data_IF_754480098585
#
_entry.id   IF_754480098585
#
_cell.length_a   1.000
_cell.length_b   1.000
_cell.length_c   1.000
_cell.angle_alpha   90.00
_cell.angle_beta   90.00
_cell.angle_gamma   90.00
#
_symmetry.space_group_name_H-M   'P 1'
#
loop_
_entity.id
_entity.type
_entity.pdbx_description
1 polymer ?
#
# COMPACT_ATOMS: atom_id res chain seq x y z
N UNK A 1 -69.63 26.88 78.28
CA UNK A 1 -70.38 26.68 77.12
C UNK A 1 -71.02 27.68 75.85
N UNK A 2 -70.76 27.88 74.78
CA UNK A 2 -71.87 28.18 73.29
C UNK A 2 -71.77 29.77 73.22
N UNK A 3 -70.95 29.92 72.00
CA UNK A 3 -71.41 30.78 70.72
C UNK A 3 -71.08 32.29 71.03
N UNK A 4 -70.56 32.76 69.93
CA UNK A 4 -71.08 34.11 69.40
C UNK A 4 -70.85 33.95 67.72
N UNK A 5 -71.38 34.52 66.38
CA UNK A 5 -71.24 34.66 65.30
C UNK A 5 -70.59 35.77 64.67
N UNK A 6 -69.94 35.50 63.49
CA UNK A 6 -69.14 36.19 62.66
C UNK A 6 -69.97 37.54 61.90
N UNK A 7 -69.12 38.88 61.46
CA UNK A 7 -69.89 39.90 60.83
C UNK A 7 -68.35 40.26 60.01
N UNK A 8 -68.82 40.69 58.46
CA UNK A 8 -67.64 40.55 57.56
C UNK A 8 -66.95 42.30 57.48
N UNK A 9 -65.58 42.06 56.71
CA UNK A 9 -65.02 43.35 55.77
C UNK A 9 -64.52 42.67 54.62
N UNK A 10 -65.11 43.85 54.07
CA UNK A 10 -64.61 43.46 52.28
C UNK A 10 -63.36 44.36 52.13
N UNK A 11 -62.52 44.14 50.97
CA UNK A 11 -61.31 44.30 49.86
C UNK A 11 -61.20 46.15 49.87
N UNK A 12 -60.26 46.69 49.22
CA UNK A 12 -59.15 46.43 48.09
C UNK A 12 -57.74 47.16 48.36
N UNK A 13 -56.90 47.29 46.85
CA UNK A 13 -55.98 46.49 46.46
C UNK A 13 -54.42 46.72 46.24
N UNK A 14 -53.53 45.85 46.01
CA UNK A 14 -52.22 45.88 45.64
C UNK A 14 -51.49 46.63 44.79
N UNK A 15 -50.81 47.41 44.77
CA UNK A 15 -49.76 48.02 43.82
C UNK A 15 -48.79 47.35 43.50
N UNK A 16 -48.30 47.40 42.01
CA UNK A 16 -47.33 46.61 41.78
C UNK A 16 -45.61 46.52 41.95
N UNK A 17 -44.71 45.90 42.00
CA UNK A 17 -43.56 46.05 42.60
C UNK A 17 -42.91 45.92 41.42
N UNK A 18 -41.86 47.07 40.98
CA UNK A 18 -40.54 46.69 40.17
C UNK A 18 -39.76 45.49 39.42
N UNK A 19 -39.84 45.32 38.27
CA UNK A 19 -38.88 44.62 37.60
C UNK A 19 -37.71 44.93 37.79
N UNK A 20 -36.77 44.29 38.64
CA UNK A 20 -35.10 44.39 38.28
C UNK A 20 -34.55 44.28 37.06
N UNK A 21 -33.95 44.83 36.19
CA UNK A 21 -33.67 44.89 34.80
C UNK A 21 -32.07 44.32 35.62
N UNK A 22 -32.13 43.57 35.66
CA UNK A 22 -30.26 42.86 35.75
C UNK A 22 -29.60 42.10 34.63
N UNK A 23 -29.08 42.99 33.65
CA UNK A 23 -28.37 42.54 33.01
C UNK A 23 -26.83 42.94 33.72
N UNK A 24 -26.32 41.66 33.90
CA UNK A 24 -24.79 41.35 34.68
C UNK A 24 -24.48 40.53 33.02
N UNK A 25 -23.62 41.87 32.10
CA UNK A 25 -23.14 41.71 31.14
C UNK A 25 -21.68 40.83 31.75
N UNK A 26 -21.82 39.44 31.63
CA UNK A 26 -20.45 38.46 31.38
C UNK A 26 -19.64 39.45 30.59
N UNK A 27 -18.37 39.93 30.96
CA UNK A 27 -17.52 39.93 30.30
C UNK A 27 -16.57 38.97 29.73
N UNK A 28 -17.11 38.17 28.60
CA UNK A 28 -16.17 37.19 28.05
C UNK A 28 -14.65 37.41 28.15
N UNK A 29 -13.74 36.95 28.71
CA UNK A 29 -12.67 37.70 28.38
C UNK A 29 -12.38 36.53 27.08
N UNK A 30 -12.07 37.53 26.13
CA UNK A 30 -11.34 37.34 24.90
C UNK A 30 -10.16 36.48 25.28
N UNK A 31 -9.82 35.15 25.22
CA UNK A 31 -9.20 34.64 25.05
C UNK A 31 -8.47 35.17 23.68
N UNK A 32 -6.92 35.31 23.61
CA UNK A 32 -6.42 35.33 22.69
C UNK A 32 -6.23 34.61 21.63
N UNK A 33 -6.62 34.30 20.60
CA UNK A 33 -6.57 32.84 20.15
C UNK A 33 -5.19 32.47 19.93
N UNK A 34 -5.12 31.58 20.26
CA UNK A 34 -3.45 30.64 19.98
C UNK A 34 -3.17 30.63 18.57
N UNK A 35 -2.36 31.33 18.10
CA UNK A 35 -1.73 31.12 16.91
C UNK A 35 -1.42 29.60 15.93
N UNK A 36 -2.40 29.97 14.80
CA UNK A 36 -2.55 28.32 14.26
C UNK A 36 -1.12 27.95 13.82
N UNK A 37 -0.23 28.27 14.03
CA UNK A 37 1.53 27.96 13.85
C UNK A 37 1.78 27.12 14.85
N UNK A 38 1.54 27.40 15.97
CA UNK A 38 1.84 26.90 17.40
C UNK A 38 0.56 25.86 17.70
N UNK A 39 -0.23 26.08 17.06
CA UNK A 39 -1.36 24.74 17.58
C UNK A 39 -0.80 24.01 16.95
N UNK A 40 -0.53 23.99 15.03
CA UNK A 40 0.11 22.79 13.94
C UNK A 40 1.13 22.78 14.53
N UNK A 41 2.47 23.32 15.26
CA UNK A 41 3.51 22.55 15.83
C UNK A 41 3.24 21.61 17.08
N UNK A 42 2.30 22.01 17.71
CA UNK A 42 1.68 21.29 19.05
C UNK A 42 1.37 20.39 18.49
N UNK A 43 0.35 20.10 18.06
CA UNK A 43 -0.41 19.02 17.04
C UNK A 43 0.11 17.93 16.21
N UNK A 44 1.66 18.24 15.75
CA UNK A 44 2.51 17.13 14.07
C UNK A 44 3.45 16.70 15.50
N UNK A 45 3.47 17.14 16.97
CA UNK A 45 4.48 16.22 17.88
C UNK A 45 3.34 15.04 18.37
N UNK A 46 2.37 15.11 18.36
CA UNK A 46 1.27 14.33 18.98
C UNK A 46 1.25 12.46 17.98
N UNK A 47 1.07 11.63 18.76
CA UNK A 47 0.74 10.63 17.99
C UNK A 47 -0.24 10.55 17.64
N UNK A 48 -0.72 9.68 15.81
CA UNK A 48 -2.02 9.52 15.49
C UNK A 48 -3.22 9.76 15.46
N UNK A 49 -3.26 8.92 16.31
CA UNK A 49 -4.69 8.77 17.17
C UNK A 49 -5.24 9.77 18.15
N UNK A 50 -3.86 10.69 18.43
CA UNK A 50 -4.00 11.63 19.30
C UNK A 50 -4.92 13.08 18.45
N UNK A 51 -4.07 13.35 17.13
CA UNK A 51 -4.20 13.87 15.97
C UNK A 51 -5.49 13.70 15.88
N UNK A 52 -6.31 12.55 15.34
CA UNK A 52 -7.49 12.59 15.04
C UNK A 52 -8.66 12.28 16.13
N UNK A 53 -8.30 12.39 17.17
CA UNK A 53 -9.32 12.91 18.34
C UNK A 53 -9.64 14.52 18.54
N UNK A 54 -8.31 15.23 18.19
CA UNK A 54 -8.19 16.74 18.06
C UNK A 54 -9.47 17.05 17.00
N UNK A 55 -9.79 16.59 16.43
CA UNK A 55 -10.61 16.80 14.81
C UNK A 55 -11.96 17.01 15.36
N UNK A 56 -12.53 16.26 16.74
CA UNK A 56 -13.45 16.42 17.64
C UNK A 56 -13.78 17.57 18.22
N UNK A 57 -12.52 18.68 18.64
CA UNK A 57 -12.25 19.51 19.45
C UNK A 57 -12.99 20.72 18.77
N UNK A 58 -12.56 20.84 17.43
CA UNK A 58 -13.43 22.42 17.44
C UNK A 58 -12.95 22.08 15.74
N UNK A 59 -13.94 22.78 15.18
CA UNK A 59 -13.75 23.07 13.14
C UNK A 59 -12.72 23.47 12.91
N UNK A 60 -12.12 24.59 13.52
CA UNK A 60 -10.55 24.92 13.26
C UNK A 60 -9.62 23.78 12.98
N UNK A 61 -9.37 23.23 14.45
CA UNK A 61 -8.47 21.77 14.23
C UNK A 61 -9.26 20.97 13.93
N UNK A 62 -9.76 20.53 13.35
CA UNK A 62 -10.34 19.78 12.07
C UNK A 62 -9.68 19.96 10.59
N UNK A 63 -10.21 21.39 10.48
CA UNK A 63 -9.56 22.15 8.74
C UNK A 63 -8.01 22.07 8.55
N UNK A 64 -7.49 22.60 9.69
CA UNK A 64 -5.94 22.42 10.13
C UNK A 64 -5.39 21.18 9.75
N UNK A 65 -6.01 19.99 10.56
CA UNK A 65 -5.63 18.25 10.16
C UNK A 65 -5.65 17.89 9.37
N UNK A 66 -7.13 18.60 8.36
CA UNK A 66 -7.70 18.00 6.92
C UNK A 66 -6.42 18.32 6.18
N UNK A 67 -6.26 19.57 6.17
CA UNK A 67 -5.37 20.27 5.34
C UNK A 67 -4.10 19.26 4.39
N UNK A 68 -4.15 19.73 3.35
CA UNK A 68 -3.04 19.00 2.43
C UNK A 68 -1.42 19.34 3.09
N UNK A 69 -1.28 20.86 3.59
CA UNK A 69 -0.30 20.99 4.32
C UNK A 69 0.22 20.33 5.21
N UNK A 70 -0.94 20.63 6.25
CA UNK A 70 -0.83 19.52 7.75
C UNK A 70 -0.25 18.08 7.30
N UNK A 71 -1.01 17.27 6.49
CA UNK A 71 -0.92 16.00 6.25
C UNK A 71 0.96 15.97 5.49
N UNK A 72 1.16 16.83 4.64
CA UNK A 72 2.50 16.55 4.14
C UNK A 72 3.70 16.61 5.28
N UNK A 73 3.49 17.76 5.86
CA UNK A 73 3.95 18.32 7.26
C UNK A 73 4.20 16.81 8.22
N UNK A 74 3.06 16.24 8.46
CA UNK A 74 3.02 15.37 9.52
C UNK A 74 3.38 13.89 8.86
N UNK A 75 3.90 13.97 7.59
CA UNK A 75 4.07 12.58 7.06
C UNK A 75 5.73 12.57 6.83
N UNK A 76 6.09 13.81 6.42
CA UNK A 76 7.47 14.03 6.52
C UNK A 76 8.12 13.37 8.45
N UNK A 77 7.33 13.29 9.27
CA UNK A 77 7.95 12.62 10.77
C UNK A 77 7.44 11.88 10.70
N UNK A 78 6.65 11.14 10.22
CA UNK A 78 5.95 9.62 10.28
C UNK A 78 7.28 8.68 10.56
N UNK A 79 7.08 7.61 11.48
CA UNK A 79 8.31 6.51 11.66
C UNK A 79 7.73 5.91 10.65
N UNK A 80 8.90 5.03 10.22
CA UNK A 80 9.38 3.76 9.20
C UNK A 80 8.52 2.85 9.77
N UNK A 81 7.50 2.02 9.63
CA UNK A 81 6.78 0.89 10.09
C UNK A 81 7.26 -0.24 8.84
N UNK A 82 6.66 -1.19 9.42
CA UNK A 82 6.91 -2.66 8.46
C UNK A 82 5.28 -3.32 8.82
N UNK A 83 4.84 -3.30 7.36
CA UNK A 83 3.56 -2.99 7.06
C UNK A 83 3.29 -5.22 6.81
N UNK A 84 3.09 -6.01 7.74
CA UNK A 84 2.96 -7.32 7.68
C UNK A 84 1.22 -8.21 7.14
N UNK A 85 1.39 -8.56 6.39
CA UNK A 85 0.50 -9.46 5.94
C UNK A 85 0.20 -10.61 5.70
N UNK A 86 -0.86 -11.45 6.52
CA UNK A 86 -0.67 -12.53 6.26
C UNK A 86 -1.84 -13.33 4.62
N UNK A 87 -1.82 -14.01 4.52
CA UNK A 87 -2.97 -14.34 3.69
C UNK A 87 -4.23 -15.45 4.46
N UNK A 88 -5.97 -15.19 3.82
CA UNK A 88 -6.35 -13.98 3.44
C UNK A 88 -6.04 -12.66 4.62
N UNK A 89 -6.28 -11.67 3.92
CA UNK A 89 -6.33 -10.24 5.07
C UNK A 89 -7.41 -10.45 6.17
N UNK A 90 -7.34 -10.86 6.97
CA UNK A 90 -8.35 -10.71 8.03
C UNK A 90 -7.69 -9.30 9.39
N UNK A 91 -6.17 -9.49 9.24
CA UNK A 91 -5.85 -8.08 10.17
C UNK A 91 -4.23 -7.59 9.41
N UNK A 92 -3.49 -6.69 9.79
CA UNK A 92 -2.42 -5.93 9.19
C UNK A 92 -1.48 -5.56 10.96
N UNK A 93 -0.20 -6.32 10.81
CA UNK A 93 0.70 -6.14 11.37
C UNK A 93 1.25 -4.80 11.14
N UNK A 94 1.34 -4.12 11.67
CA UNK A 94 2.53 -2.93 11.72
C UNK A 94 3.39 -2.89 12.98
N UNK A 95 4.62 -3.42 12.72
CA UNK A 95 6.04 -3.54 13.39
C UNK A 95 6.74 -2.10 12.89
N UNK A 96 7.15 -1.51 14.33
CA UNK A 96 8.46 -0.15 14.14
C UNK A 96 9.65 -1.17 13.71
N UNK A 97 10.16 -0.11 12.98
CA UNK A 97 11.61 -0.84 11.79
C UNK A 97 12.68 -0.75 13.07
N UNK A 98 12.80 -1.56 14.10
CA UNK A 98 13.86 -1.45 15.01
C UNK A 98 14.50 -2.78 15.12
N UNK A 99 15.37 -3.18 15.91
CA UNK A 99 16.38 -3.90 15.85
C UNK A 99 15.76 -5.40 16.44
N UNK A 100 14.68 -5.28 17.53
CA UNK A 100 13.54 -6.02 17.95
C UNK A 100 12.58 -6.71 17.39
N UNK A 101 12.04 -5.83 16.23
CA UNK A 101 10.74 -5.62 15.99
C UNK A 101 9.79 -5.54 16.56
N UNK A 102 9.65 -5.29 18.06
CA UNK A 102 9.01 -5.78 19.15
C UNK A 102 7.32 -5.09 19.17
N UNK A 103 7.90 -3.62 18.83
CA UNK A 103 6.32 -2.84 19.17
C UNK A 103 5.73 -3.27 17.66
N UNK A 104 4.29 -3.81 17.89
CA UNK A 104 3.59 -4.35 16.75
C UNK A 104 2.01 -3.59 16.86
N UNK A 105 1.48 -2.63 16.20
CA UNK A 105 0.16 -2.59 16.53
C UNK A 105 -0.84 -3.68 15.15
N UNK A 106 -1.87 -4.32 15.68
CA UNK A 106 -2.45 -5.06 15.25
C UNK A 106 -3.53 -4.56 14.76
N UNK A 107 -4.13 -4.02 13.45
CA UNK A 107 -5.54 -3.24 12.80
C UNK A 107 -6.23 -4.49 12.15
N UNK A 108 -7.16 -4.53 12.44
CA UNK A 108 -8.42 -5.34 12.11
C UNK A 108 -9.18 -4.72 10.52
N UNK A 109 -8.86 -5.36 9.58
CA UNK A 109 -10.02 -5.08 8.31
C UNK A 109 -11.12 -5.50 8.49
N UNK A 110 -12.21 -4.43 8.48
CA UNK A 110 -13.53 -4.60 9.33
C UNK A 110 -14.50 -5.45 8.09
N UNK A 111 -13.99 -6.20 6.81
CA UNK A 111 -14.55 -6.77 5.99
C UNK A 111 -14.38 -8.02 6.24
N UNK A 112 -15.15 -9.58 6.01
CA UNK A 112 -14.75 -10.75 6.48
C UNK A 112 -14.45 -11.13 4.96
N UNK A 113 -14.06 -10.39 3.90
CA UNK A 113 -13.98 -11.37 2.71
C UNK A 113 -12.46 -11.50 2.50
N UNK A 114 -11.93 -12.25 1.71
CA UNK A 114 -10.57 -12.76 1.87
C UNK A 114 -10.04 -11.87 0.39
N UNK A 115 -8.99 -10.78 0.85
CA UNK A 115 -8.66 -9.57 0.11
C UNK A 115 -6.93 -10.14 -0.02
N UNK A 116 -6.30 -9.74 -1.08
CA UNK A 116 -5.05 -9.68 -1.30
C UNK A 116 -4.34 -8.01 -1.24
N UNK A 117 -3.33 -7.81 -0.53
CA UNK A 117 -2.40 -6.58 -0.73
C UNK A 117 -1.93 -6.52 -2.13
N UNK A 118 -1.96 -5.65 -2.71
CA UNK A 118 -1.72 -5.71 -4.21
C UNK A 118 -0.07 -4.09 -4.09
N UNK A 119 -0.09 -3.32 -3.02
CA UNK A 119 0.96 -2.18 -2.87
C UNK A 119 0.56 -1.34 -1.90
N UNK A 120 1.36 -1.04 -1.37
CA UNK A 120 1.08 0.36 -0.20
C UNK A 120 1.80 2.02 -0.74
N UNK A 121 1.28 3.03 -0.65
CA UNK A 121 2.01 4.14 -1.00
C UNK A 121 1.27 5.17 -0.29
N UNK A 122 2.80 5.70 0.95
CA UNK A 122 2.32 7.08 1.61
C UNK A 122 1.11 6.66 2.58
N UNK A 123 0.99 5.15 3.33
CA UNK A 123 0.20 5.14 4.26
C UNK A 123 -1.11 4.36 3.33
N UNK A 124 -1.47 4.65 2.26
CA UNK A 124 -2.82 4.05 1.50
C UNK A 124 -2.31 2.78 1.48
N UNK A 125 -2.84 1.45 1.24
CA UNK A 125 -2.74 0.12 1.23
C UNK A 125 -3.79 -0.04 0.01
N UNK A 126 -3.74 -1.03 -1.44
CA UNK A 126 -4.22 -1.41 -2.39
C UNK A 126 -4.68 -2.74 -2.07
N UNK A 127 -6.00 -2.69 -2.09
CA UNK A 127 -6.43 -4.18 -1.67
C UNK A 127 -7.47 -4.83 -2.69
N UNK A 128 -7.72 -6.07 -3.39
CA UNK A 128 -8.57 -6.32 -4.41
C UNK A 128 -8.91 -8.06 -3.86
N UNK A 129 -10.09 -8.66 -3.96
CA UNK A 129 -10.11 -9.89 -3.89
C UNK A 129 -9.70 -10.93 -4.22
N UNK A 130 -9.80 -11.88 -3.71
CA UNK A 130 -8.88 -13.56 -4.04
C UNK A 130 -9.33 -14.17 -5.15
N UNK A 131 -10.79 -13.80 -5.53
CA UNK A 131 -11.23 -14.97 -5.87
C UNK A 131 -12.47 -14.39 -6.94
N UNK A 132 -12.17 -14.79 -8.55
CA UNK A 132 -13.11 -14.10 -9.30
C UNK A 132 -14.90 -14.95 -9.25
N UNK A 133 -15.09 -16.56 -8.43
CA UNK A 133 -16.03 -16.69 -8.28
C UNK A 133 -16.54 -16.30 -7.09
N UNK A 134 -16.05 -15.13 -6.30
CA UNK A 134 -16.29 -14.81 -4.82
C UNK A 134 -16.82 -13.18 -5.09
N UNK A 135 -16.11 -12.73 -6.16
CA UNK A 135 -15.67 -11.22 -6.62
C UNK A 135 -15.91 -11.51 -8.20
N UNK A 136 -17.00 -11.60 -8.24
CA UNK A 136 -17.29 -11.39 -10.21
C UNK A 136 -16.70 -10.19 -10.48
N UNK A 137 -16.86 -9.16 -9.53
CA UNK A 137 -16.47 -7.08 -10.00
C UNK A 137 -14.77 -7.15 -10.08
N UNK A 138 -14.34 -7.88 -9.34
CA UNK A 138 -13.04 -7.38 -9.23
C UNK A 138 -12.75 -6.37 -8.41
N UNK A 139 -13.29 -5.97 -7.51
CA UNK A 139 -13.32 -4.40 -6.00
C UNK A 139 -12.24 -4.78 -6.36
N UNK A 140 -11.34 -3.32 -5.89
CA UNK A 140 -10.52 -2.66 -5.57
C UNK A 140 -10.75 -1.78 -4.83
N UNK A 141 -10.26 -1.75 -3.56
CA UNK A 141 -10.11 -0.81 -2.20
C UNK A 141 -8.71 -0.12 -1.89
N UNK A 142 -9.20 1.15 -1.70
CA UNK A 142 -8.37 1.69 -0.95
C UNK A 142 -8.68 1.68 0.25
N UNK A 143 -7.49 1.66 1.55
CA UNK A 143 -7.45 1.56 2.85
C UNK A 143 -6.43 2.45 2.96
N UNK A 144 -6.87 3.31 4.21
CA UNK A 144 -5.96 3.83 4.99
C UNK A 144 -6.16 3.73 6.25
N UNK A 145 -5.35 2.23 6.63
CA UNK A 145 -5.35 2.21 7.67
C UNK A 145 -5.49 3.03 9.01
N UNK A 146 -4.26 4.07 8.99
CA UNK A 146 -4.53 4.79 10.54
C UNK A 146 -5.32 5.57 10.64
N UNK A 147 -6.08 6.46 9.70
CA UNK A 147 -7.55 6.72 10.17
C UNK A 147 -8.95 5.87 10.50
N UNK A 148 -8.53 4.47 9.67
CA UNK A 148 -9.85 4.01 9.57
C UNK A 148 -10.71 4.03 8.41
N UNK A 149 -10.20 4.60 7.09
CA UNK A 149 -11.21 4.98 6.24
C UNK A 149 -10.86 3.66 4.97
N UNK A 150 -12.16 3.56 4.29
CA UNK A 150 -11.96 2.37 3.07
C UNK A 150 -12.67 3.78 1.74
N UNK A 151 -12.00 3.05 0.74
CA UNK A 151 -13.25 3.80 -0.25
C UNK A 151 -12.86 2.31 -1.29
N UNK A 152 -14.01 1.96 -1.61
CA UNK A 152 -14.15 1.51 -2.91
C UNK A 152 -14.32 2.23 -4.34
N UNK A 153 -13.18 1.19 -4.99
CA UNK A 153 -13.47 2.30 -6.62
C UNK A 153 -14.44 1.69 -7.33
N UNK A 154 -14.80 2.43 -8.10
CA UNK A 154 -16.16 2.15 -8.75
C UNK A 154 -15.89 0.92 -9.81
N UNK A 155 -16.64 0.22 -10.58
CA UNK A 155 -16.18 -0.75 -11.49
C UNK A 155 -15.54 0.09 -12.85
N UNK A 156 -14.03 -0.46 -13.42
CA UNK A 156 -14.08 -0.29 -15.06
C UNK A 156 -15.36 -0.37 -15.67
N UNK A 157 -15.25 0.78 -16.92
CA UNK A 157 -16.62 0.60 -17.92
C UNK A 157 -16.28 -0.83 -18.98
N UNK A 158 -14.80 -1.36 -18.76
CA UNK A 158 -14.78 -2.86 -20.02
C UNK A 158 -15.62 -3.93 -19.44
N UNK A 159 -16.05 -4.38 -20.60
CA UNK A 159 -17.16 -5.84 -20.11
C UNK A 159 -16.49 -6.97 -20.36
N UNK A 160 -14.98 -7.11 -20.95
CA UNK A 160 -14.55 -8.24 -21.72
C UNK A 160 -14.59 -9.03 -20.37
N UNK A 161 -14.34 -10.22 -20.92
CA UNK A 161 -13.81 -11.69 -20.06
C UNK A 161 -12.82 -11.42 -19.83
N UNK A 162 -12.43 -11.00 -18.05
CA UNK A 162 -11.21 -10.92 -17.56
C UNK A 162 -10.69 -12.33 -16.98
N UNK A 163 -9.35 -12.51 -17.39
CA UNK A 163 -8.46 -13.60 -17.21
C UNK A 163 -7.79 -13.73 -15.86
N UNK A 164 -6.49 -12.26 -15.53
CA UNK A 164 -6.02 -12.05 -14.81
C UNK A 164 -6.03 -10.61 -14.20
N UNK A 165 -5.77 -9.89 -13.20
CA UNK A 165 -5.15 -8.30 -13.46
C UNK A 165 -4.46 -8.34 -12.41
N UNK A 166 -3.37 -7.26 -12.76
CA UNK A 166 -2.27 -6.99 -12.21
C UNK A 166 -2.86 -5.41 -11.84
N UNK A 167 -2.44 -4.98 -9.99
CA UNK A 167 -2.65 -4.37 -9.67
C UNK A 167 -1.60 -3.26 -9.26
N UNK A 168 -1.27 -1.83 -8.94
CA UNK A 168 -0.80 -1.13 -8.37
C UNK A 168 -0.72 0.64 -7.97
N UNK A 169 -0.37 0.97 -6.65
CA UNK A 169 -0.81 2.06 -5.84
C UNK A 169 0.82 3.02 -6.02
N UNK A 170 0.61 4.48 -7.06
CA UNK A 170 1.32 5.08 -6.38
C UNK A 170 0.63 6.57 -6.15
N UNK A 171 1.56 7.58 -5.68
CA UNK A 171 1.54 8.82 -5.67
C UNK A 171 1.73 9.57 -6.43
N UNK A 172 1.21 10.71 -7.25
CA UNK A 172 1.99 11.71 -7.49
C UNK A 172 1.59 13.58 -7.27
N UNK A 173 2.76 13.38 -6.84
CA UNK A 173 3.00 14.65 -6.18
C UNK A 173 2.86 16.06 -6.54
N UNK A 174 2.93 16.02 -8.38
CA UNK A 174 2.81 17.16 -9.16
C UNK A 174 0.98 17.34 -9.10
N UNK A 175 0.77 16.39 -9.25
CA UNK A 175 -1.28 16.59 -8.73
C UNK A 175 -1.49 16.43 -7.24
N UNK A 176 -0.77 16.06 -6.47
CA UNK A 176 -1.39 15.76 -5.03
C UNK A 176 -2.15 14.26 -4.94
N UNK A 177 -2.39 13.52 -5.71
CA UNK A 177 -3.11 12.53 -6.66
C UNK A 177 -2.40 11.06 -6.64
N UNK A 178 -3.35 10.32 -5.42
CA UNK A 178 -3.12 8.83 -5.26
C UNK A 178 -3.51 8.03 -6.60
N UNK A 179 -2.88 7.49 -7.14
CA UNK A 179 -3.45 6.82 -8.59
C UNK A 179 -3.14 5.57 -8.21
N UNK A 180 -4.27 4.55 -8.92
CA UNK A 180 -4.20 3.14 -8.99
C UNK A 180 -3.77 2.62 -10.49
N UNK A 181 -2.46 1.94 -10.96
CA UNK A 181 -2.40 1.48 -12.30
C UNK A 181 -3.27 -0.12 -12.51
N UNK A 182 -3.91 -0.77 -13.28
CA UNK A 182 -4.04 -1.73 -13.51
C UNK A 182 -4.24 -1.84 -14.73
N UNK A 183 -3.49 -3.42 -15.05
CA UNK A 183 -3.14 -4.07 -16.20
C UNK A 183 -4.04 -5.36 -16.18
N UNK A 184 -5.31 -5.39 -17.17
CA UNK A 184 -5.91 -6.59 -17.37
C UNK A 184 -5.52 -7.58 -18.81
N UNK A 185 -5.17 -8.48 -18.04
CA UNK A 185 -5.27 -9.75 -19.59
C UNK A 185 -6.69 -10.37 -19.58
N UNK A 186 -6.85 -10.00 -21.00
CA UNK A 186 -8.03 -10.65 -21.58
C UNK A 186 -8.73 -12.04 -22.15
N UNK A 187 -9.53 -12.47 -21.72
CA UNK A 187 -9.48 -14.10 -22.37
C UNK A 187 -9.04 -14.25 -23.79
N UNK A 188 -9.03 -15.56 -23.91
CA UNK A 188 -8.55 -15.84 -25.21
C UNK A 188 -9.33 -15.48 -26.74
N UNK A 189 -10.16 -15.38 -26.44
CA UNK A 189 -11.04 -15.23 -27.85
C UNK A 189 -10.87 -13.13 -27.71
N UNK A 190 -10.26 -12.25 -26.75
CA UNK A 190 -10.20 -11.37 -27.30
C UNK A 190 -9.42 -10.98 -28.20
N UNK A 191 -9.67 -9.45 -28.90
CA UNK A 191 -8.90 -9.07 -29.86
C UNK A 191 -7.89 -8.66 -29.64
N UNK A 192 -7.51 -7.55 -28.57
CA UNK A 192 -6.77 -7.18 -27.92
C UNK A 192 -6.00 -7.77 -26.72
N UNK A 193 -5.25 -8.45 -26.25
CA UNK A 193 -4.43 -9.46 -24.94
C UNK A 193 -4.61 -8.35 -23.91
N UNK A 194 -4.35 -7.63 -23.65
CA UNK A 194 -4.19 -6.42 -22.43
C UNK A 194 -5.20 -5.29 -22.60
N UNK A 195 -5.78 -4.59 -21.63
CA UNK A 195 -6.53 -3.62 -21.47
C UNK A 195 -5.51 -2.51 -20.10
N UNK A 196 -4.88 -1.25 -20.36
CA UNK A 196 -4.36 -0.64 -19.52
C UNK A 196 -5.20 0.14 -19.02
N UNK A 197 -5.43 0.54 -17.82
CA UNK A 197 -5.97 1.56 -16.98
C UNK A 197 -5.22 2.11 -15.69
N UNK A 198 -5.47 3.41 -15.61
CA UNK A 198 -5.26 4.54 -14.24
C UNK A 198 -6.82 4.69 -13.89
N UNK A 199 -6.77 4.62 -12.15
CA UNK A 199 -7.75 5.56 -11.72
C UNK A 199 -6.55 6.95 -11.02
N UNK A 200 -7.70 7.82 -10.97
CA UNK A 200 -7.15 9.05 -10.35
C UNK A 200 -8.04 9.71 -9.23
N UNK A 201 -7.75 9.30 -8.14
CA UNK A 201 -8.77 9.62 -6.89
C UNK A 201 -9.12 10.97 -6.87
N UNK A 202 -8.24 11.77 -7.33
CA UNK A 202 -8.87 13.51 -7.70
C UNK A 202 -10.04 13.30 -8.80
N UNK A 203 -10.07 12.52 -9.58
CA UNK A 203 -10.79 12.69 -10.34
C UNK A 203 -12.24 11.67 -10.21
N UNK A 204 -11.93 10.99 -9.02
CA UNK A 204 -12.73 9.51 -9.04
C UNK A 204 -13.34 9.14 -9.87
N UNK A 205 -12.36 8.55 -10.70
CA UNK A 205 -12.86 8.19 -12.23
C UNK A 205 -11.74 7.24 -12.50
N UNK A 206 -11.62 5.98 -13.66
CA UNK A 206 -10.72 5.38 -14.45
C UNK A 206 -10.77 5.93 -15.79
N UNK A 207 -9.56 6.29 -16.13
CA UNK A 207 -8.65 6.54 -17.68
C UNK A 207 -8.64 5.02 -18.37
N UNK A 208 -9.34 4.87 -19.52
CA UNK A 208 -8.91 3.19 -20.07
C UNK A 208 -8.16 3.60 -21.43
N UNK A 209 -7.72 5.06 -21.65
CA UNK A 209 -7.09 4.60 -22.53
C UNK A 209 -5.84 5.18 -22.28
N UNK A 210 -4.91 4.38 -21.63
CA UNK A 210 -3.70 4.33 -21.20
C UNK A 210 -2.86 4.65 -22.18
N UNK A 211 -1.68 5.16 -22.23
CA UNK A 211 -0.69 4.75 -23.65
C UNK A 211 0.35 3.75 -23.21
N UNK A 212 0.87 2.80 -24.16
CA UNK A 212 1.45 1.83 -23.81
C UNK A 212 2.52 2.05 -24.88
N UNK A 213 3.90 2.15 -24.13
CA UNK A 213 4.94 1.94 -24.84
C UNK A 213 5.91 1.23 -25.19
N UNK A 214 6.41 0.62 -25.75
CA UNK A 214 7.33 -1.29 -25.27
C UNK A 214 8.34 -0.67 -26.51
N UNK A 215 9.22 -1.35 -26.63
CA UNK A 215 10.31 -1.34 -28.19
C UNK A 215 10.56 -2.57 -28.33
N UNK A 216 10.43 -3.55 -27.09
CA UNK A 216 10.17 -5.49 -27.12
C UNK A 216 9.15 -6.08 -27.82
N UNK A 217 7.80 -4.93 -27.40
CA UNK A 217 6.21 -5.64 -27.49
C UNK A 217 5.70 -4.95 -28.88
N UNK A 218 6.55 -4.74 -29.35
CA UNK A 218 5.67 -3.78 -30.91
C UNK A 218 4.82 -4.76 -31.40
N UNK A 219 4.62 -5.81 -31.47
CA UNK A 219 3.59 -7.14 -32.21
C UNK A 219 2.81 -7.15 -31.01
N UNK A 220 1.59 -7.36 -31.39
CA UNK A 220 0.25 -7.71 -30.58
C UNK A 220 0.47 -9.43 -30.29
N UNK A 221 0.97 -9.71 -30.85
CA UNK A 221 1.35 -11.60 -30.88
C UNK A 221 2.24 -11.96 -29.96
N UNK A 222 3.09 -11.17 -29.75
CA UNK A 222 4.48 -11.20 -28.35
C UNK A 222 3.09 -10.66 -27.25
N UNK A 223 2.32 -9.89 -26.87
CA UNK A 223 1.96 -9.58 -26.09
C UNK A 223 0.78 -10.79 -25.27
N UNK A 224 0.35 -12.07 -26.49
CA UNK A 224 -0.60 -12.66 -26.63
C UNK A 224 0.37 -13.82 -25.65
N UNK A 225 1.53 -13.63 -25.72
CA UNK A 225 2.23 -15.05 -24.72
C UNK A 225 2.39 -14.37 -23.01
N UNK A 226 2.09 -13.30 -22.65
CA UNK A 226 2.74 -12.38 -22.16
C UNK A 226 1.55 -12.94 -20.77
N UNK A 227 2.00 -13.77 -19.50
CA UNK A 227 1.12 -14.24 -18.36
C UNK A 227 1.18 -13.03 -17.15
N UNK A 228 0.51 -12.66 -16.19
CA UNK A 228 -0.07 -12.08 -15.21
C UNK A 228 0.26 -12.65 -13.73
N UNK A 229 1.43 -12.97 -13.11
CA UNK A 229 1.59 -13.75 -11.92
C UNK A 229 1.00 -12.57 -10.64
N UNK A 230 0.23 -13.13 -10.04
CA UNK A 230 -0.77 -13.09 -9.11
C UNK A 230 0.01 -12.70 -7.71
N UNK A 231 1.73 -12.67 -7.73
CA UNK A 231 2.54 -13.34 -6.53
C UNK A 231 3.95 -12.30 -6.45
N UNK A 232 3.90 -11.48 -7.61
CA UNK A 232 5.06 -10.21 -7.77
C UNK A 232 4.14 -8.80 -6.89
N UNK A 233 5.89 -8.27 -5.82
CA UNK A 233 4.96 -7.11 -5.34
C UNK A 233 5.96 -5.89 -6.31
N UNK A 234 4.73 -4.89 -6.06
CA UNK A 234 5.16 -3.95 -6.63
C UNK A 234 6.57 -3.39 -6.33
N UNK A 235 6.68 -2.40 -7.21
CA UNK A 235 8.13 -1.45 -6.79
C UNK A 235 7.78 -0.28 -7.47
N UNK A 236 7.91 1.16 -6.39
CA UNK A 236 7.56 2.64 -6.80
C UNK A 236 8.96 2.69 -6.87
N UNK A 237 9.33 3.39 -7.57
CA UNK A 237 10.64 4.05 -7.64
C UNK A 237 10.58 5.29 -8.59
N UNK A 238 11.28 6.37 -8.46
CA UNK A 238 11.24 7.42 -9.53
C UNK A 238 9.58 8.28 -10.05
N UNK A 239 8.56 8.30 -8.82
CA UNK A 239 7.29 8.48 -9.90
C UNK A 239 6.85 7.19 -10.66
N UNK A 240 7.52 5.65 -10.61
CA UNK A 240 7.01 5.14 -11.70
C UNK A 240 6.62 3.79 -11.05
N UNK A 241 5.74 2.92 -11.08
CA UNK A 241 5.41 1.49 -10.55
C UNK A 241 5.63 0.54 -11.59
N UNK A 242 6.37 -0.59 -10.80
CA UNK A 242 6.79 -1.43 -11.36
C UNK A 242 6.86 -2.76 -11.51
N UNK A 243 6.90 -4.10 -11.97
CA UNK A 243 6.35 -5.18 -12.07
C UNK A 243 6.70 -6.40 -12.69
N UNK A 244 7.44 -7.04 -12.44
CA UNK A 244 8.19 -8.43 -13.64
C UNK A 244 6.64 -8.89 -14.32
N UNK A 245 6.45 -8.90 -15.29
CA UNK A 245 5.89 -9.79 -16.27
C UNK A 245 6.29 -10.64 -17.21
N UNK A 246 5.74 -11.75 -17.39
CA UNK A 246 6.25 -13.36 -17.86
C UNK A 246 5.80 -13.83 -18.79
N UNK A 247 6.92 -14.29 -20.13
CA UNK A 247 6.56 -14.63 -21.50
C UNK A 247 5.91 -16.41 -21.17
N UNK A 248 5.22 -16.56 -21.98
CA UNK A 248 4.73 -18.42 -21.82
C UNK A 248 6.34 -19.01 -22.50
N UNK A 249 6.33 -19.89 -21.83
CA UNK A 249 6.94 -21.19 -22.68
C UNK A 249 6.06 -21.81 -23.05
N UNK A 250 6.44 -22.69 -24.28
CA UNK A 250 5.94 -24.22 -24.57
C UNK A 250 6.45 -24.74 -22.94
N UNK A 251 5.63 -24.90 -22.16
CA UNK A 251 6.22 -25.88 -20.87
C UNK A 251 5.20 -27.19 -21.72
N UNK A 252 6.05 -27.97 -21.36
CA UNK A 252 5.15 -29.52 -21.25
C UNK A 252 4.40 -29.56 -20.72
N UNK A 253 3.60 -29.54 -19.84
CA UNK A 253 2.44 -29.75 -18.71
C UNK A 253 2.40 -30.90 -18.19
N UNK A 254 3.22 -32.35 -18.97
CA UNK A 254 2.47 -33.88 -18.47
C UNK A 254 3.33 -34.22 -17.30
N UNK A 255 4.60 -33.38 -17.14
CA UNK A 255 5.43 -33.77 -16.06
C UNK A 255 5.41 -33.46 -14.67
N UNK A 256 4.12 -32.48 -14.27
CA UNK A 256 4.57 -31.62 -13.01
C UNK A 256 3.65 -31.42 -12.09
N UNK A 257 3.05 -32.53 -11.55
CA UNK A 257 1.42 -32.54 -10.71
C UNK A 257 2.23 -32.78 -9.27
N UNK A 258 2.84 -32.60 -8.46
CA UNK A 258 3.76 -31.87 -7.31
C UNK A 258 4.82 -31.60 -6.83
N UNK A 259 4.98 -30.64 -7.17
CA UNK A 259 6.17 -29.76 -6.78
C UNK A 259 5.83 -28.44 -7.48
N UNK A 260 5.71 -27.44 -6.66
CA UNK A 260 6.49 -25.99 -6.80
C UNK A 260 6.48 -25.55 -8.38
N UNK A 261 5.93 -25.13 -9.56
CA UNK A 261 6.34 -25.45 -10.81
C UNK A 261 7.76 -24.47 -10.97
N UNK A 262 8.35 -25.02 -11.85
CA UNK A 262 10.02 -24.22 -12.07
C UNK A 262 9.09 -22.88 -12.80
N UNK A 263 9.09 -22.11 -12.21
CA UNK A 263 8.68 -20.36 -13.09
C UNK A 263 9.97 -20.26 -14.35
N UNK A 264 9.12 -19.76 -15.48
CA UNK A 264 10.02 -19.35 -16.87
C UNK A 264 11.51 -19.21 -16.87
N UNK A 265 12.47 -19.68 -17.87
CA UNK A 265 13.88 -19.19 -17.37
C UNK A 265 13.82 -17.25 -17.60
N UNK A 266 15.51 -17.12 -17.17
CA UNK A 266 15.35 -15.55 -17.28
C UNK A 266 15.07 -14.83 -18.36
N UNK A 267 14.94 -15.73 -19.75
CA UNK A 267 14.45 -14.97 -20.97
C UNK A 267 13.11 -14.67 -21.01
N UNK A 268 12.51 -15.42 -20.45
CA UNK A 268 10.73 -14.77 -20.61
C UNK A 268 10.04 -14.07 -19.48
N UNK A 269 11.24 -12.90 -19.06
CA UNK A 269 10.58 -12.04 -18.13
C UNK A 269 11.37 -10.63 -18.52
N UNK A 270 10.17 -9.55 -18.25
CA UNK A 270 10.36 -8.36 -18.83
C UNK A 270 9.65 -7.34 -17.88
N UNK A 271 10.25 -6.33 -17.50
CA UNK A 271 9.94 -5.38 -16.42
C UNK A 271 8.81 -4.28 -16.90
N UNK A 272 7.43 -4.31 -16.21
CA UNK A 272 6.80 -3.29 -16.88
C UNK A 272 7.18 -2.01 -16.14
N UNK A 273 6.62 -1.04 -16.40
CA UNK A 273 6.60 0.20 -15.56
C UNK A 273 5.28 1.62 -16.22
N UNK A 274 4.95 1.91 -15.10
CA UNK A 274 3.73 3.00 -15.29
C UNK A 274 4.11 4.03 -14.75
N UNK A 275 4.41 5.40 -15.23
CA UNK A 275 4.84 6.57 -14.72
C UNK A 275 3.37 7.30 -14.66
N UNK A 276 3.53 8.10 -12.98
CA UNK A 276 2.54 8.37 -12.86
C UNK A 276 2.35 9.71 -13.07
N UNK A 277 2.74 10.64 -13.32
CA UNK A 277 3.03 11.61 -14.00
C UNK A 277 2.49 11.95 -15.21
N UNK A 278 2.64 11.29 -16.04
CA UNK A 278 2.38 11.09 -17.53
C UNK A 278 1.06 10.66 -17.77
N UNK A 279 1.02 9.64 -16.78
CA UNK A 279 0.09 8.45 -16.91
C UNK A 279 0.09 7.45 -18.40
N UNK A 280 1.80 6.99 -18.45
CA UNK A 280 2.38 5.92 -19.71
C UNK A 280 2.46 4.62 -19.17
N UNK A 281 2.19 3.84 -19.68
CA UNK A 281 2.53 2.26 -19.42
C UNK A 281 4.15 2.08 -20.25
N UNK A 282 5.01 1.79 -19.59
CA UNK A 282 6.64 1.87 -20.24
C UNK A 282 7.10 0.32 -19.64
N UNK A 283 8.34 0.24 -20.69
CA UNK A 283 9.13 -0.86 -20.46
C UNK A 283 10.44 -0.41 -19.81
N UNK A 284 11.37 -1.02 -18.90
CA UNK A 284 12.42 -0.99 -18.05
C UNK A 284 13.21 -2.11 -18.78
N UNK A 285 14.68 -2.04 -19.03
CA UNK A 285 15.69 -3.03 -19.23
C UNK A 285 15.68 -3.82 -18.11
N UNK A 286 15.91 -4.71 -18.31
CA UNK A 286 16.23 -6.16 -17.23
C UNK A 286 18.00 -6.22 -17.04
N UNK A 287 18.62 -6.72 -15.90
CA UNK A 287 19.70 -6.68 -16.17
C UNK A 287 20.30 -7.60 -16.89
N UNK A 288 21.86 -7.84 -17.30
CA UNK A 288 22.20 -8.85 -18.63
C UNK A 288 22.01 -10.18 -17.42
N UNK A 289 21.96 -10.34 -16.49
CA UNK A 289 21.74 -11.65 -16.22
C UNK A 289 20.00 -12.70 -16.80
N UNK A 290 19.64 -11.74 -17.32
CA UNK A 290 18.37 -11.84 -17.48
C UNK A 290 18.18 -12.38 -19.42
N UNK A 291 19.51 -12.39 -20.10
CA UNK A 291 19.67 -12.52 -21.18
C UNK A 291 20.19 -13.98 -21.38
N UNK A 292 20.52 -14.59 -20.00
CA UNK A 292 21.48 -16.08 -20.23
C UNK A 292 20.14 -16.95 -19.96
N UNK A 293 19.80 -17.62 -21.32
CA UNK A 293 18.85 -19.08 -21.68
C UNK A 293 19.44 -20.19 -20.96
N UNK A 294 20.23 -20.53 -20.14
CA UNK A 294 20.85 -21.46 -19.67
C UNK A 294 20.58 -21.36 -18.46
N UNK A 295 20.39 -20.35 -17.60
CA UNK A 295 20.09 -20.68 -16.06
C UNK A 295 18.70 -20.67 -15.61
N UNK A 296 18.78 -21.48 -15.18
CA UNK A 296 17.23 -22.12 -13.94
C UNK A 296 16.74 -21.18 -13.74
N UNK A 297 15.95 -20.13 -12.94
CA UNK A 297 15.62 -19.26 -12.50
C UNK A 297 14.63 -20.26 -11.63
N UNK A 298 14.59 -20.40 -10.03
CA UNK A 298 13.70 -20.62 -8.99
C UNK A 298 12.81 -19.47 -8.71
N UNK A 299 12.96 -18.12 -8.21
CA UNK A 299 12.17 -17.42 -7.97
C UNK A 299 12.92 -16.00 -8.47
N UNK A 300 12.09 -14.83 -8.51
CA UNK A 300 12.70 -13.84 -8.66
C UNK A 300 11.22 -12.65 -8.17
N UNK A 301 11.64 -11.43 -7.75
CA UNK A 301 10.87 -10.38 -7.34
C UNK A 301 11.73 -8.89 -7.42
N UNK A 302 10.93 -7.85 -7.76
CA UNK A 302 10.96 -6.52 -7.86
C UNK A 302 11.02 -6.18 -6.66
N UNK A 303 11.89 -5.62 -5.32
CA UNK A 303 12.21 -4.46 -4.41
C UNK A 303 12.70 -3.23 -4.68
N UNK A 304 12.46 -2.58 -3.93
CA UNK A 304 13.32 -1.33 -3.74
C UNK A 304 14.46 -1.35 -2.60
N UNK A 305 15.98 -1.10 -2.97
CA UNK A 305 16.85 -0.44 -2.46
C UNK A 305 17.01 0.36 -1.69
N UNK A 306 17.47 1.41 -1.00
CA UNK A 306 17.34 2.58 -0.40
C UNK A 306 17.03 3.50 -1.57
N UNK A 307 16.23 3.69 -2.50
CA UNK A 307 15.26 4.27 -2.86
C UNK A 307 15.73 3.74 -4.78
N UNK A 308 16.33 3.15 -4.57
CA UNK A 308 16.82 2.66 -6.13
C UNK A 308 16.22 1.20 -6.49
N UNK A 309 15.51 1.25 -7.49
CA UNK A 309 14.77 -0.11 -8.55
C UNK A 309 15.96 -1.17 -8.17
N UNK A 310 15.13 -1.99 -7.62
CA UNK A 310 16.15 -3.75 -7.13
C UNK A 310 15.97 -4.84 -7.30
N UNK A 311 16.14 -5.73 -8.33
CA UNK A 311 15.60 -7.35 -8.58
C UNK A 311 16.30 -8.58 -7.79
N UNK A 312 15.59 -9.27 -7.02
CA UNK A 312 15.63 -10.23 -6.70
C UNK A 312 15.92 -11.15 -7.50
N UNK A 313 17.27 -12.32 -7.57
CA UNK A 313 17.10 -13.51 -8.63
C UNK A 313 17.25 -14.70 -7.71
N UNK A 314 16.84 -15.70 -7.53
CA UNK A 314 17.05 -16.96 -6.73
C UNK A 314 17.25 -17.90 -7.73
N UNK A 315 18.40 -18.59 -7.64
CA UNK A 315 18.88 -20.02 -8.01
C UNK A 315 19.03 -20.61 -7.56
N UNK A 316 18.19 -21.89 -7.27
CA UNK A 316 18.26 -23.32 -6.41
C UNK A 316 19.56 -24.47 -7.71
N UNK A 317 20.14 -24.92 -6.61
CA UNK A 317 20.92 -26.01 -7.38
C UNK A 317 19.94 -27.25 -7.38
N UNK A 318 19.82 -28.31 -8.16
CA UNK A 318 19.16 -29.28 -8.19
C UNK A 318 19.48 -30.62 -7.37
N UNK A 319 20.75 -30.44 -7.07
CA UNK A 319 21.42 -31.53 -6.14
C UNK A 319 22.35 -31.19 -5.02
N UNK A 320 22.06 -29.82 -4.46
CA UNK A 320 22.48 -29.15 -3.00
C UNK A 320 21.57 -29.08 -1.77
N UNK A 321 20.03 -28.66 -2.69
CA UNK A 321 19.53 -27.74 -1.72
C UNK A 321 19.46 -26.44 -1.61
N UNK A 322 20.52 -25.88 -1.40
CA UNK A 322 21.21 -24.76 -1.20
C UNK A 322 20.11 -23.60 -2.51
N UNK A 323 20.04 -22.38 -2.19
CA UNK A 323 19.73 -21.48 -3.05
C UNK A 323 20.57 -20.36 -3.11
N UNK A 324 21.11 -19.92 -4.12
CA UNK A 324 21.75 -18.27 -3.89
C UNK A 324 20.20 -17.31 -4.60
N UNK A 325 20.36 -16.32 -3.71
CA UNK A 325 19.79 -15.33 -3.90
C UNK A 325 21.12 -13.45 -4.26
N UNK A 326 20.58 -13.63 -5.48
CA UNK A 326 21.43 -12.25 -6.17
C UNK A 326 20.49 -11.12 -6.17
N UNK A 327 21.10 -9.96 -5.59
CA UNK A 327 20.14 -8.32 -5.02
C UNK A 327 21.01 -7.69 -6.38
N UNK A 328 19.98 -7.62 -7.69
CA UNK A 328 20.71 -6.34 -7.85
C UNK A 328 20.23 -5.08 -8.10
N UNK A 329 20.73 -4.12 -7.81
CA UNK A 329 20.57 -2.71 -7.95
C UNK A 329 20.81 -1.88 -8.83
N UNK A 330 19.57 -1.16 -10.14
CA UNK A 330 19.91 -0.05 -10.68
C UNK A 330 20.21 1.24 -10.05
N UNK A 331 21.88 1.42 -9.97
CA UNK A 331 22.35 2.73 -9.84
C UNK A 331 21.85 4.17 -10.04
N UNK A 332 21.75 3.83 -11.31
CA UNK A 332 21.08 5.02 -12.32
C UNK A 332 19.89 4.96 -13.10
N UNK A 333 18.97 5.69 -12.89
CA UNK A 333 18.00 5.03 -13.15
C UNK A 333 17.30 4.92 -14.84
N UNK A 334 16.49 3.97 -15.09
CA UNK A 334 16.18 3.44 -16.64
C UNK A 334 17.79 3.16 -17.36
N UNK A 335 18.78 2.95 -16.44
CA UNK A 335 20.09 2.90 -17.60
C UNK A 335 20.40 1.55 -17.12
N UNK A 336 20.14 0.72 -18.46
CA UNK A 336 20.89 -1.02 -17.91
C UNK A 336 21.92 -1.19 -17.41
N UNK A 337 22.79 -0.53 -18.27
CA UNK A 337 24.13 -0.99 -17.77
C UNK A 337 24.47 -0.40 -16.54
N UNK A 338 23.98 0.03 -15.89
CA UNK A 338 23.80 1.04 -14.67
C UNK A 338 23.58 -0.48 -12.96
N UNK A 339 22.97 -1.70 -13.70
CA UNK A 339 22.72 -2.69 -13.00
C UNK A 339 23.85 -3.56 -12.00
N UNK A 340 24.17 -3.33 -10.67
CA UNK A 340 25.09 -4.21 -10.37
C UNK A 340 24.83 -5.28 -9.33
N UNK A 341 25.08 -6.59 -9.19
CA UNK A 341 24.75 -7.04 -7.85
C UNK A 341 25.14 -6.44 -6.54
N UNK A 342 24.19 -6.24 -5.74
CA UNK A 342 24.66 -5.63 -4.28
C UNK A 342 25.27 -6.70 -3.20
N UNK A 343 24.14 -7.54 -3.39
CA UNK A 343 24.33 -8.91 -2.49
C UNK A 343 24.52 -10.49 -2.87
N UNK A 344 25.27 -11.12 -2.43
CA UNK A 344 24.78 -12.50 -3.03
C UNK A 344 24.85 -13.54 -1.55
N UNK A 345 23.69 -14.29 -1.37
CA UNK A 345 23.01 -14.44 -0.23
C UNK A 345 22.87 -16.11 -0.44
N UNK A 346 23.85 -16.64 0.30
CA UNK A 346 22.86 -18.28 0.51
C UNK A 346 22.33 -18.28 1.28
N UNK A 347 21.38 -19.64 0.98
CA UNK A 347 20.26 -19.67 1.52
C UNK A 347 19.59 -21.66 1.92
N UNK A 348 19.44 -21.73 2.91
CA UNK A 348 19.27 -23.07 3.04
C UNK A 348 17.83 -24.13 2.31
N UNK A 349 17.19 -22.94 1.54
CA UNK A 349 16.17 -23.16 0.98
C UNK A 349 15.47 -21.94 0.23
N UNK A 350 14.55 -22.44 -0.90
CA UNK A 350 13.73 -20.72 -1.24
C UNK A 350 13.25 -19.99 -0.44
N UNK A 351 13.24 -18.66 -0.31
CA UNK A 351 12.82 -17.91 0.06
C UNK A 351 13.21 -16.86 -0.49
N UNK A 352 12.06 -15.50 -0.13
CA UNK A 352 12.27 -14.31 -0.43
C UNK A 352 12.79 -12.91 0.07
N UNK A 353 13.50 -12.13 -0.68
CA UNK A 353 14.00 -10.61 -0.15
C UNK A 353 12.61 -9.86 -0.05
N UNK A 354 12.00 -9.48 0.78
CA UNK A 354 10.68 -8.88 1.01
C UNK A 354 11.03 -6.91 1.27
N UNK A 355 11.93 -6.91 2.57
CA UNK A 355 12.40 -5.19 2.92
C UNK A 355 13.69 -5.98 3.12
N UNK A 356 13.64 -3.84 2.93
CA UNK A 356 15.47 -3.86 3.15
C UNK A 356 15.02 -2.67 4.34
N UNK A 357 15.69 -3.00 5.50
CA UNK A 357 15.96 -1.92 6.53
C UNK A 357 16.33 -1.13 6.74
N UNK A 358 15.98 -0.30 8.10
CA UNK A 358 16.57 1.27 8.10
C UNK A 358 17.97 0.63 8.68
N UNK A 359 18.48 -0.13 9.27
CA UNK A 359 19.40 -0.94 10.09
C UNK A 359 20.50 -1.56 8.62
N UNK A 360 20.05 -1.62 7.78
CA UNK A 360 20.71 -2.52 6.54
C UNK A 360 20.32 -4.13 6.34
N UNK A 361 19.94 -4.10 7.64
CA UNK A 361 19.50 -5.87 7.46
C UNK A 361 18.48 -6.10 6.25
N UNK A 362 18.23 -7.72 5.78
CA UNK A 362 17.05 -7.69 4.72
C UNK A 362 16.19 -9.10 5.47
N UNK A 363 14.78 -8.32 5.84
CA UNK A 363 13.80 -9.17 5.85
C UNK A 363 13.88 -10.34 4.99
N UNK A 364 13.65 -11.54 5.15
CA UNK A 364 13.37 -12.95 4.01
C UNK A 364 12.63 -13.57 4.66
N UNK A 365 11.48 -13.96 3.92
CA UNK A 365 10.24 -14.29 3.66
C UNK A 365 9.74 -16.16 3.35
N UNK A 366 9.00 -16.80 4.15
CA UNK A 366 9.19 -17.83 3.83
C UNK A 366 10.50 -18.82 4.04
N UNK A 367 11.30 -18.37 5.06
CA UNK A 367 12.28 -19.32 5.45
C UNK A 367 11.84 -20.57 6.36
N UNK A 368 12.55 -21.52 6.23
CA UNK A 368 12.01 -22.88 6.77
C UNK A 368 10.16 -23.06 6.86
N UNK A 369 9.96 -23.04 5.04
CA UNK A 369 8.46 -23.33 5.28
C UNK A 369 7.72 -21.64 5.33
N UNK A 370 8.11 -21.08 6.84
CA UNK A 370 7.07 -19.63 7.10
C UNK A 370 7.66 -18.90 7.80
N UNK A 371 8.74 -18.79 8.60
CA UNK A 371 9.71 -17.73 9.31
C UNK A 371 10.27 -16.75 8.22
N UNK A 372 9.91 -15.92 9.41
CA UNK A 372 10.44 -14.48 8.65
C UNK A 372 12.01 -14.22 9.78
N UNK A 373 12.61 -14.10 8.47
CA UNK A 373 14.29 -14.25 8.97
C UNK A 373 14.93 -12.82 8.62
N UNK A 374 15.76 -12.66 9.26
CA UNK A 374 16.48 -10.88 9.12
C UNK A 374 18.00 -11.49 8.89
N UNK A 375 18.71 -11.25 7.51
CA UNK A 375 19.87 -11.23 7.25
C UNK A 375 20.50 -9.94 7.35
N UNK A 376 21.65 -10.03 8.00
CA UNK A 376 22.72 -9.34 7.69
C UNK A 376 23.55 -9.27 7.06
N UNK A 377 23.84 -8.43 5.89
CA UNK A 377 24.90 -8.54 5.08
C UNK A 377 26.11 -7.96 5.31
N UNK A 378 26.27 -7.22 6.33
CA UNK A 378 28.05 -6.91 7.01
C UNK A 378 28.42 -7.62 7.77
N UNK A 379 27.29 -8.74 8.43
CA UNK A 379 28.03 -10.00 9.15
C UNK A 379 27.01 -11.01 8.83
N UNK A 380 27.60 -12.37 7.69
CA UNK A 380 26.34 -12.86 7.10
C UNK A 380 25.83 -13.70 7.98
N UNK A 381 24.60 -13.57 8.60
CA UNK A 381 24.21 -14.48 9.67
C UNK A 381 22.72 -14.04 9.51
N UNK A 382 21.94 -14.98 9.86
CA UNK A 382 20.26 -14.67 9.55
C UNK A 382 20.41 -15.26 11.00
N UNK A 383 19.41 -14.03 11.80
CA UNK A 383 18.60 -14.50 12.87
C UNK A 383 17.27 -14.31 12.36
N UNK A 384 16.04 -15.45 13.47
CA UNK A 384 14.72 -15.54 13.51
C UNK A 384 14.57 -14.22 14.31
N UNK A 385 13.44 -14.00 13.48
CA UNK A 385 12.91 -12.91 13.59
C UNK A 385 11.72 -12.87 15.06
N UNK A 386 11.22 -14.22 15.08
CA UNK A 386 9.77 -15.43 15.72
C UNK A 386 8.84 -14.62 15.23
N UNK A 387 8.51 -14.23 14.01
CA UNK A 387 8.03 -14.44 13.41
C UNK A 387 7.71 -14.61 12.35
N UNK A 388 6.44 -14.93 11.74
CA UNK A 388 6.16 -15.38 10.50
C UNK A 388 5.65 -15.40 9.25
N UNK A 389 5.96 -15.65 8.47
CA UNK A 389 5.55 -14.80 6.82
C UNK A 389 5.69 -16.18 5.66
N UNK A 390 4.84 -15.82 5.47
CA UNK A 390 4.68 -17.34 4.12
C UNK A 390 5.94 -16.97 3.10
N UNK A 391 6.52 -17.77 1.81
CA UNK A 391 7.11 -16.94 1.16
C UNK A 391 6.05 -16.18 -0.17
N UNK A 392 5.21 -16.33 -0.18
CA UNK A 392 3.81 -15.42 -0.54
C UNK A 392 3.03 -14.18 0.19
N UNK A 393 3.59 -14.15 1.32
CA UNK A 393 3.15 -13.54 2.30
C UNK A 393 3.99 -11.84 1.99
N UNK A 394 3.01 -10.66 2.03
CA UNK A 394 3.28 -9.19 2.15
C UNK A 394 3.77 -8.67 2.93
N UNK A 395 5.25 -8.42 2.52
CA UNK A 395 5.89 -7.57 3.88
C UNK A 395 5.81 -6.02 3.10
N UNK A 396 6.35 -4.86 3.47
CA UNK A 396 7.09 -3.78 2.86
C UNK A 396 7.13 -2.86 4.37
N UNK A 397 7.36 -1.54 3.83
CA UNK A 397 7.94 0.09 4.38
C UNK A 397 6.01 0.34 4.21
N UNK A 398 5.56 0.69 5.84
CA UNK A 398 4.83 1.46 5.38
C UNK A 398 5.00 2.80 6.68
N UNK A 399 3.99 3.69 6.36
CA UNK A 399 4.01 5.04 7.17
C UNK A 399 2.52 5.59 7.96
N UNK A 400 2.66 5.73 8.43
CA UNK A 400 1.19 6.25 9.29
C UNK A 400 1.14 7.92 8.67
N UNK A 401 -0.05 7.53 8.21
CA UNK A 401 -0.64 8.80 7.25
C UNK A 401 -2.00 8.94 7.54
N UNK A 402 -2.54 10.60 7.17
CA UNK A 402 -3.59 11.55 7.40
C UNK A 402 -4.34 11.14 6.13
N UNK A 403 -3.41 11.13 5.18
CA UNK A 403 -4.10 11.26 3.97
C UNK A 403 -5.63 10.77 3.75
N UNK A 404 -6.45 11.38 2.99
CA UNK A 404 -7.84 11.11 2.99
C UNK A 404 -8.17 10.38 2.15
N UNK A 405 -9.41 9.34 1.72
CA UNK A 405 -9.52 8.89 0.73
C UNK A 405 -10.88 9.13 0.03
N UNK A 406 -12.02 10.43 1.05
CA UNK A 406 -12.80 10.84 0.95
C UNK A 406 -12.75 12.25 0.28
N UNK A 407 -13.35 12.94 -0.63
CA UNK A 407 -13.32 14.10 -1.18
C UNK A 407 -13.80 14.87 0.36
N UNK A 408 -12.96 15.90 0.27
CA UNK A 408 -13.31 16.84 1.02
C UNK A 408 -14.58 17.89 0.19
N UNK A 409 -15.76 17.60 0.67
CA UNK A 409 -16.40 17.95 -0.01
C UNK A 409 -16.43 19.38 0.04
#
# INVERSE_FOLDING_TARGET
MGRKTAEEVTKDPIPDDVVLDGKVAAEELKKDPIPEDVVMSILLKLPIKSILRFRCVSKSCNSLITSPYFIKKHFAKAKQLILRVGKPVASVSLHLDNDSLDRCLQLDFCQPNAFKVNGSCNGVVCLSGIHPKLDPSGSVILWNPSIRKTLHLPPPRSYARIATTLLGIGYDPRTDDYKVARVVRLGSSAERPFVFQSYSLNSGSWNENVDFFSRSLENEEALRDITLYRHDNQAIVNGAIHWLLYRKGKINIERYINSALPLPGHNKVFALSFNLSNESFGEIMLPECFDDRRKAVTDRSFSVFKDSLSVNVINCGLSSGRCLCEIWVMNQYDVRESWAIKYQIEMLHIARPVVHRSNGEILIAGYSWSRLVSFDPQKPRIRDTGLELSIDGYAEHFVESLALLDKSN
#
